data_IF_658549295860
#
_entry.id   IF_658549295860
#
_cell.length_a   1.000
_cell.length_b   1.000
_cell.length_c   1.000
_cell.angle_alpha   90.00
_cell.angle_beta   90.00
_cell.angle_gamma   90.00
#
_symmetry.space_group_name_H-M   'P 1'
#
loop_
_entity.id
_entity.type
_entity.pdbx_description
1 polymer ?
#
# COMPACT_ATOMS: atom_id res chain seq x y z
N UNK A 1 21.59 -6.35 0.88
CA UNK A 1 21.02 -5.94 -0.43
C UNK A 1 22.16 -5.66 -1.57
N UNK A 2 23.44 -4.93 -0.98
CA UNK A 2 24.56 -4.32 -1.88
C UNK A 2 24.99 -5.03 -2.59
N UNK A 3 25.35 -6.85 -2.10
CA UNK A 3 25.93 -7.75 -2.66
C UNK A 3 24.87 -8.44 -3.68
N UNK A 4 23.56 -8.68 -3.14
CA UNK A 4 22.89 -8.93 -4.60
C UNK A 4 22.79 -7.81 -5.63
N UNK A 5 22.55 -6.94 -5.47
CA UNK A 5 22.66 -5.95 -6.23
C UNK A 5 23.73 -5.98 -7.60
N UNK A 6 25.24 -6.13 -7.08
CA UNK A 6 26.23 -6.07 -7.52
C UNK A 6 26.06 -7.45 -8.14
N UNK A 7 25.61 -8.77 -7.65
CA UNK A 7 25.61 -9.89 -8.46
C UNK A 7 24.52 -9.74 -9.21
N UNK A 8 23.35 -9.21 -9.51
CA UNK A 8 22.52 -8.91 -10.66
C UNK A 8 23.17 -7.90 -11.80
N UNK A 9 24.27 -7.07 -11.75
CA UNK A 9 24.72 -6.33 -12.59
C UNK A 9 25.55 -7.26 -13.23
N UNK A 10 26.46 -7.95 -12.43
CA UNK A 10 27.37 -9.27 -13.18
C UNK A 10 26.59 -10.25 -13.93
N UNK A 11 25.29 -10.49 -14.05
CA UNK A 11 24.25 -10.66 -14.23
C UNK A 11 23.75 -10.80 -15.49
N UNK A 12 23.57 -8.94 -15.73
CA UNK A 12 23.08 -8.38 -16.66
C UNK A 12 22.02 -8.76 -16.72
N UNK A 13 21.29 -8.55 -15.56
CA UNK A 13 19.60 -8.45 -15.88
C UNK A 13 19.22 -7.61 -16.71
N UNK A 14 17.89 -7.86 -17.11
CA UNK A 14 17.18 -6.69 -18.17
C UNK A 14 16.70 -5.61 -17.52
N UNK A 15 16.27 -5.79 -16.16
CA UNK A 15 15.91 -4.13 -15.64
C UNK A 15 15.83 -4.52 -14.01
N UNK A 16 16.28 -4.13 -13.25
CA UNK A 16 16.12 -4.25 -11.12
C UNK A 16 15.06 -2.98 -10.68
N UNK A 17 14.25 -3.67 -10.28
CA UNK A 17 13.59 -2.76 -9.12
C UNK A 17 14.56 -2.82 -8.07
N UNK A 18 14.68 -1.77 -7.02
CA UNK A 18 15.68 -1.69 -5.82
C UNK A 18 14.47 -0.65 -4.82
N UNK A 19 13.64 -0.90 -3.89
CA UNK A 19 13.40 -0.80 -2.70
C UNK A 19 14.73 -0.82 -1.50
N UNK A 20 15.03 0.12 -1.19
CA UNK A 20 16.31 0.36 -0.53
C UNK A 20 16.29 0.23 0.96
N UNK A 21 17.19 -0.19 2.29
CA UNK A 21 16.84 -0.41 3.61
C UNK A 21 17.48 0.84 3.66
N UNK A 22 18.12 1.39 3.41
CA UNK A 22 19.01 2.40 4.07
C UNK A 22 19.66 3.73 2.62
N UNK A 23 19.50 4.94 2.40
CA UNK A 23 19.78 5.62 1.19
C UNK A 23 21.18 5.23 0.95
N UNK A 24 22.07 6.05 1.69
CA UNK A 24 23.26 6.25 1.64
C UNK A 24 24.14 5.01 0.91
N UNK A 25 24.08 3.58 1.88
CA UNK A 25 24.83 3.06 1.51
C UNK A 25 24.21 2.01 -0.05
N UNK A 26 22.96 1.93 0.06
CA UNK A 26 22.41 1.62 -1.01
C UNK A 26 22.73 2.29 -2.51
N UNK A 27 22.73 3.90 -2.33
CA UNK A 27 22.81 4.71 -3.82
C UNK A 27 24.08 4.55 -4.83
N UNK A 28 25.49 4.34 -4.21
CA UNK A 28 26.65 3.93 -5.30
C UNK A 28 26.37 2.53 -5.72
N UNK A 29 25.72 1.75 -5.19
CA UNK A 29 25.79 0.36 -6.13
C UNK A 29 24.18 0.51 -6.81
N UNK A 30 23.26 1.67 -6.91
CA UNK A 30 21.87 1.56 -7.68
C UNK A 30 22.76 2.36 -8.74
N UNK A 31 23.18 3.30 -8.62
CA UNK A 31 23.77 4.25 -9.40
C UNK A 31 24.49 3.17 -10.36
N UNK A 32 25.64 2.15 -9.86
CA UNK A 32 26.60 1.66 -10.54
C UNK A 32 25.87 0.72 -11.80
N UNK A 33 24.17 0.12 -11.00
CA UNK A 33 23.57 -0.73 -11.65
C UNK A 33 22.55 0.38 -13.20
N UNK A 34 22.11 1.68 -12.79
CA UNK A 34 22.14 2.52 -13.66
C UNK A 34 23.04 2.71 -14.97
N UNK A 35 24.15 3.14 -14.07
CA UNK A 35 25.29 3.74 -15.36
C UNK A 35 25.57 2.34 -16.51
N UNK A 36 25.47 1.00 -15.45
CA UNK A 36 25.81 -0.53 -16.30
C UNK A 36 24.97 -0.85 -17.79
N UNK A 37 24.22 0.75 -18.06
CA UNK A 37 22.72 0.50 -18.67
C UNK A 37 21.92 -0.49 -18.39
N UNK A 38 21.24 -0.96 -16.95
CA UNK A 38 20.68 -1.74 -16.43
C UNK A 38 19.05 -0.86 -15.94
N UNK A 39 17.88 -1.11 -16.97
CA UNK A 39 16.94 -0.01 -16.52
C UNK A 39 16.72 0.05 -14.70
N UNK A 40 16.98 1.11 -14.16
CA UNK A 40 16.67 0.71 -12.83
C UNK A 40 15.51 1.77 -12.18
N UNK A 41 14.49 0.89 -11.10
CA UNK A 41 13.35 1.67 -10.70
C UNK A 41 13.93 1.73 -9.57
N UNK A 42 13.51 2.90 -8.59
CA UNK A 42 13.24 2.87 -7.25
C UNK A 42 12.08 3.09 -6.89
N UNK A 43 12.33 2.27 -5.74
CA UNK A 43 10.67 1.94 -4.85
C UNK A 43 10.55 2.09 -4.05
N UNK A 44 9.70 2.48 -3.04
CA UNK A 44 8.97 3.59 -2.13
C UNK A 44 10.19 4.53 -1.50
N UNK A 45 11.18 3.59 -1.06
CA UNK A 45 12.33 4.70 -0.70
C UNK A 45 13.53 4.81 -1.46
N UNK A 46 13.76 6.26 -1.33
CA UNK A 46 14.72 6.66 -2.29
C UNK A 46 15.88 6.74 -2.23
N UNK A 47 16.67 6.93 -3.17
CA UNK A 47 18.48 6.82 -3.07
C UNK A 47 18.79 8.57 -3.30
N UNK A 48 19.85 8.58 -2.51
CA UNK A 48 20.27 10.02 -2.53
C UNK A 48 21.28 10.39 -3.92
N UNK A 49 20.50 9.78 -4.72
CA UNK A 49 20.89 10.71 -6.60
C UNK A 49 19.66 10.37 -7.29
N UNK A 50 19.45 10.96 -8.50
CA UNK A 50 18.55 11.18 -9.52
C UNK A 50 18.61 10.23 -10.77
N UNK A 51 20.22 9.52 -10.58
CA UNK A 51 20.44 8.20 -11.78
C UNK A 51 20.08 7.35 -11.71
N UNK A 52 18.49 7.28 -12.05
CA UNK A 52 17.76 5.99 -11.91
C UNK A 52 16.47 6.27 -13.36
N UNK A 53 15.99 5.18 -13.54
CA UNK A 53 15.15 5.18 -14.73
C UNK A 53 14.16 5.70 -14.12
N UNK A 54 13.50 5.26 -13.46
CA UNK A 54 12.10 5.66 -12.32
C UNK A 54 12.09 5.57 -10.85
N UNK A 55 11.63 6.90 -10.87
CA UNK A 55 11.04 6.51 -9.30
C UNK A 55 9.76 6.40 -8.95
N UNK A 56 8.92 5.42 -8.17
CA UNK A 56 7.80 5.52 -7.71
C UNK A 56 7.43 5.62 -6.33
N UNK A 57 6.81 6.34 -5.88
CA UNK A 57 6.67 6.24 -4.33
C UNK A 57 5.77 7.42 -3.73
N UNK A 58 5.59 7.13 -2.50
CA UNK A 58 4.41 8.47 -1.97
C UNK A 58 5.80 9.04 -1.26
N UNK A 59 4.99 10.30 -1.42
CA UNK A 59 5.62 11.55 -0.66
C UNK A 59 5.33 11.66 0.90
N UNK A 60 6.75 10.73 1.44
CA UNK A 60 6.77 10.72 2.79
C UNK A 60 6.83 12.15 3.75
N UNK A 61 7.81 13.30 3.24
CA UNK A 61 7.35 14.76 3.23
C UNK A 61 5.64 15.38 3.98
N UNK A 62 5.49 14.91 2.84
CA UNK A 62 3.74 15.51 2.65
C UNK A 62 3.15 14.66 3.46
N UNK A 63 3.58 13.19 4.22
CA UNK A 63 2.68 12.37 5.00
C UNK A 63 3.24 12.91 5.85
N UNK A 64 3.86 13.21 6.61
CA UNK A 64 4.77 13.63 7.78
C UNK A 64 4.07 14.82 8.35
N UNK A 65 3.87 15.70 7.23
CA UNK A 65 3.45 17.17 7.38
C UNK A 65 1.76 17.14 7.75
N UNK A 66 1.16 16.11 6.73
CA UNK A 66 -0.21 15.89 6.94
C UNK A 66 -0.37 15.39 8.44
N UNK A 67 0.40 14.43 8.73
CA UNK A 67 0.07 13.76 10.56
C UNK A 67 0.33 15.12 11.22
N UNK A 68 1.71 15.75 11.70
CA UNK A 68 2.18 17.05 11.87
C UNK A 68 0.44 18.42 11.99
N UNK A 69 0.43 18.70 11.16
CA UNK A 69 -0.74 19.07 10.83
C UNK A 69 -2.39 18.59 11.75
N UNK A 70 -2.58 17.23 11.20
CA UNK A 70 -3.59 16.44 11.90
C UNK A 70 -3.17 16.65 13.92
N UNK A 71 -2.25 16.34 14.10
CA UNK A 71 -1.76 16.64 15.59
C UNK A 71 -2.42 18.24 15.93
N UNK A 72 -2.11 18.72 15.16
CA UNK A 72 -1.56 20.52 15.92
C UNK A 72 -3.68 20.24 16.08
N UNK A 73 -4.33 20.06 15.38
CA UNK A 73 -5.86 19.68 15.72
C UNK A 73 -6.52 19.75 16.72
N UNK A 74 -5.67 18.57 17.19
CA UNK A 74 -5.63 17.74 18.39
C UNK A 74 -4.91 18.45 19.86
N UNK A 75 -4.01 19.78 19.71
CA UNK A 75 -3.69 20.14 20.96
C UNK A 75 -4.28 20.77 21.61
N UNK A 76 -4.67 21.06 22.77
CA UNK A 76 -5.54 22.02 23.17
C UNK A 76 -4.28 22.59 24.67
N UNK A 77 -2.91 22.49 24.87
CA UNK A 77 -2.33 23.18 25.50
C UNK A 77 -1.30 22.86 25.51
N UNK A 78 -0.44 22.73 26.71
CA UNK A 78 1.30 21.50 26.90
C UNK A 78 0.98 19.97 26.47
N UNK A 79 1.53 19.74 25.15
CA UNK A 79 1.13 18.74 25.02
C UNK A 79 2.73 17.79 24.64
N UNK A 80 2.78 16.87 24.97
CA UNK A 80 4.08 15.57 24.80
C UNK A 80 3.61 14.54 24.01
N UNK A 81 4.63 14.80 22.91
CA UNK A 81 4.35 13.69 21.50
C UNK A 81 5.64 12.63 21.78
N UNK A 82 5.35 11.66 21.75
CA UNK A 82 6.22 10.32 21.51
C UNK A 82 6.51 9.78 19.72
N UNK A 83 7.30 10.25 19.49
CA UNK A 83 7.26 10.02 18.07
C UNK A 83 8.41 8.70 17.61
N UNK A 84 7.75 7.84 17.48
CA UNK A 84 8.59 6.52 17.20
C UNK A 84 8.95 6.59 16.26
N UNK A 85 10.15 5.92 15.57
CA UNK A 85 11.13 6.79 14.40
C UNK A 85 11.05 4.93 13.82
N UNK A 86 10.95 4.99 12.74
CA UNK A 86 11.18 4.01 11.54
C UNK A 86 12.92 3.80 11.39
N UNK A 87 13.56 2.83 10.73
CA UNK A 87 15.13 2.96 10.54
C UNK A 87 15.63 4.34 10.48
N UNK A 88 16.07 4.94 11.14
CA UNK A 88 17.27 6.43 10.57
C UNK A 88 17.83 6.26 9.77
N UNK A 89 18.11 6.76 8.43
CA UNK A 89 19.33 6.63 7.90
C UNK A 89 18.19 6.12 6.13
N UNK A 90 16.89 5.80 6.29
CA UNK A 90 16.08 5.35 5.28
C UNK A 90 14.99 6.87 4.94
N UNK A 91 15.16 6.75 3.60
CA UNK A 91 14.15 8.31 3.03
C UNK A 91 13.06 8.89 3.59
N UNK A 92 12.14 7.27 3.53
CA UNK A 92 11.04 7.33 4.53
C UNK A 92 10.84 7.70 5.83
N UNK A 93 11.75 7.49 6.29
CA UNK A 93 11.62 7.69 7.77
C UNK A 93 12.40 9.21 8.09
N UNK A 94 13.14 9.80 7.89
CA UNK A 94 13.59 11.34 7.79
C UNK A 94 12.81 11.96 6.69
N UNK A 95 12.30 11.73 6.07
CA UNK A 95 10.99 12.80 5.22
C UNK A 95 10.00 12.64 6.23
N UNK A 96 9.09 11.82 6.96
CA UNK A 96 8.18 11.61 7.84
C UNK A 96 8.42 12.34 8.88
N UNK A 97 10.08 12.56 9.43
CA UNK A 97 10.03 13.19 10.86
C UNK A 97 10.54 14.65 10.07
N UNK A 98 10.75 15.06 8.81
CA UNK A 98 11.28 16.62 8.92
C UNK A 98 9.78 17.33 8.03
N UNK A 99 8.77 16.76 7.43
CA UNK A 99 7.68 17.24 7.16
C UNK A 99 6.79 17.18 8.69
N UNK A 100 6.99 16.24 9.49
CA UNK A 100 6.24 16.42 10.58
C UNK A 100 6.54 17.70 11.62
N UNK A 101 8.09 17.44 11.84
CA UNK A 101 8.56 19.17 12.61
C UNK A 101 8.68 20.23 12.54
N UNK A 102 8.62 20.43 11.07
CA UNK A 102 8.38 21.02 9.91
C UNK A 102 6.72 22.09 10.47
N UNK A 103 5.92 20.78 10.58
CA UNK A 103 4.21 21.34 10.63
C UNK A 103 4.42 21.86 11.87
N UNK A 104 4.62 21.19 13.04
CA UNK A 104 4.90 21.14 14.41
C UNK A 104 5.65 22.27 15.30
N UNK A 105 6.54 22.77 14.33
CA UNK A 105 7.69 24.28 14.77
C UNK A 105 6.72 25.20 14.94
N UNK A 106 5.77 25.35 15.04
CA UNK A 106 4.93 26.62 15.12
C UNK A 106 4.52 26.83 16.54
N UNK A 107 4.39 25.57 17.40
CA UNK A 107 3.10 25.84 18.63
C UNK A 107 4.51 25.26 19.82
N UNK A 108 4.82 26.56 20.17
CA UNK A 108 5.84 25.98 21.83
C UNK A 108 5.74 25.41 22.64
N UNK A 109 4.25 24.98 22.80
CA UNK A 109 3.53 24.11 23.86
C UNK A 109 3.97 22.75 23.30
N UNK A 110 4.37 22.47 22.44
CA UNK A 110 4.56 21.17 21.80
C UNK A 110 6.17 20.22 22.82
N UNK A 111 5.96 19.37 22.84
CA UNK A 111 7.29 18.69 23.61
C UNK A 111 7.17 17.53 22.77
N UNK A 112 8.73 17.30 21.93
CA UNK A 112 8.53 15.78 21.32
C UNK A 112 9.64 15.31 21.72
N UNK A 113 9.33 13.48 21.72
CA UNK A 113 10.24 12.41 22.62
C UNK A 113 10.53 11.44 21.15
N UNK A 114 11.82 11.43 21.24
CA UNK A 114 11.42 10.37 20.15
C UNK A 114 12.41 8.97 20.77
N UNK A 115 11.96 8.08 19.74
CA UNK A 115 12.54 6.43 20.23
C UNK A 115 12.71 5.87 19.05
N UNK A 116 13.34 5.09 18.89
CA UNK A 116 13.93 3.92 17.49
C UNK A 116 13.21 2.60 17.33
N UNK A 117 11.92 2.65 16.52
CA UNK A 117 11.20 1.73 16.96
C UNK A 117 12.23 0.23 15.60
N UNK A 118 12.60 1.11 14.79
CA UNK A 118 13.15 0.29 13.54
C UNK A 118 12.32 -0.45 12.64
N UNK A 119 10.97 0.09 12.11
CA UNK A 119 9.83 -1.01 11.53
C UNK A 119 8.74 -1.55 12.21
N UNK A 120 9.84 -2.07 13.37
CA UNK A 120 8.86 -3.08 14.42
C UNK A 120 8.48 -3.11 15.59
N UNK A 121 7.45 -3.57 15.64
CA UNK A 121 6.32 -3.75 16.29
C UNK A 121 7.00 -4.12 17.91
N UNK A 122 7.73 -5.24 17.95
CA UNK A 122 8.02 -5.30 18.99
C UNK A 122 9.07 -4.25 19.73
N UNK A 123 10.04 -3.67 18.69
CA UNK A 123 10.74 -2.71 19.18
C UNK A 123 10.25 -1.77 19.76
N UNK A 124 9.49 -0.92 19.32
CA UNK A 124 8.27 0.22 19.80
C UNK A 124 8.14 -0.39 20.85
N UNK A 125 7.72 -1.57 21.33
CA UNK A 125 7.18 -1.89 22.50
C UNK A 125 8.14 -2.00 23.45
N UNK A 126 9.29 -2.42 23.38
CA UNK A 126 10.36 -2.61 24.31
C UNK A 126 11.11 -1.50 24.38
N UNK A 127 11.09 -0.25 23.63
CA UNK A 127 11.92 0.86 23.93
C UNK A 127 10.65 1.87 25.01
N UNK A 128 9.54 1.70 24.26
CA UNK A 128 8.60 2.92 25.26
C UNK A 128 8.33 1.92 26.62
N UNK A 129 8.43 0.50 27.06
CA UNK A 129 8.91 0.08 28.43
C UNK A 129 9.70 0.56 29.52
N UNK A 130 10.89 0.95 28.39
CA UNK A 130 12.51 1.35 29.12
C UNK A 130 12.11 2.82 29.33
N UNK A 131 10.68 3.33 28.91
CA UNK A 131 10.50 5.01 29.93
C UNK A 131 10.50 5.56 30.97
N UNK A 132 11.07 6.34 31.67
CA UNK A 132 11.47 6.05 32.74
C UNK A 132 9.55 7.13 33.24
N UNK A 133 9.06 7.65 32.35
CA UNK A 133 7.79 8.75 32.61
C UNK A 133 6.87 7.35 31.08
N UNK A 134 5.57 7.89 31.40
CA UNK A 134 4.86 7.70 30.04
C UNK A 134 3.57 8.77 31.08
N UNK A 135 3.48 8.72 31.91
CA UNK A 135 2.31 9.56 32.68
C UNK A 135 2.33 11.10 31.83
N UNK A 136 2.74 11.32 31.16
CA UNK A 136 2.91 12.92 30.73
C UNK A 136 2.76 12.62 28.59
N UNK A 137 2.87 11.46 28.05
CA UNK A 137 2.15 11.45 26.89
C UNK A 137 0.99 11.77 26.78
N UNK A 138 0.88 12.63 25.84
CA UNK A 138 -0.99 12.45 25.22
C UNK A 138 -0.81 11.86 23.95
N UNK A 139 0.50 12.11 23.09
CA UNK A 139 0.26 11.62 21.71
C UNK A 139 0.98 10.64 21.15
N UNK A 140 0.85 9.32 20.90
CA UNK A 140 2.01 8.62 20.11
C UNK A 140 2.27 8.65 18.20
N UNK A 141 3.19 9.25 18.01
CA UNK A 141 2.99 9.30 16.22
C UNK A 141 4.37 8.20 16.35
N UNK A 142 3.95 7.16 15.73
CA UNK A 142 4.83 6.21 15.07
C UNK A 142 4.80 6.08 13.41
N UNK A 143 6.01 5.92 12.81
CA UNK A 143 6.33 5.94 11.63
C UNK A 143 5.76 4.78 10.61
N UNK A 144 5.25 4.00 11.03
CA UNK A 144 3.91 2.72 10.72
C UNK A 144 2.98 2.33 11.76
N UNK A 145 2.09 1.83 11.72
CA UNK A 145 0.91 0.96 12.26
C UNK A 145 1.50 -0.06 13.39
N UNK A 146 2.30 -0.59 12.79
CA UNK A 146 3.18 -1.74 13.95
C UNK A 146 3.78 -1.40 15.06
N UNK A 147 4.64 -0.24 14.85
CA UNK A 147 5.10 0.42 16.07
C UNK A 147 4.31 1.05 16.82
N UNK A 148 2.94 1.56 16.21
CA UNK A 148 2.05 2.35 17.03
C UNK A 148 0.81 1.78 18.31
N UNK A 149 1.09 0.09 17.40
CA UNK A 149 0.53 -1.00 18.12
C UNK A 149 1.26 -1.01 19.50
N UNK A 150 2.45 -1.29 19.06
CA UNK A 150 2.99 -1.85 19.92
C UNK A 150 3.55 -0.60 20.92
N UNK A 151 3.73 0.72 20.77
CA UNK A 151 3.33 1.63 21.60
C UNK A 151 2.58 1.56 22.55
N UNK A 152 1.00 1.40 22.23
CA UNK A 152 0.17 0.93 22.70
C UNK A 152 0.30 0.05 23.67
N UNK A 153 0.54 -1.58 23.19
CA UNK A 153 0.73 -2.49 24.26
C UNK A 153 1.66 -2.62 25.42
N UNK A 154 2.28 -1.87 25.29
CA UNK A 154 3.72 -1.45 26.30
C UNK A 154 2.66 -0.13 27.19
N UNK A 155 2.47 0.89 26.69
CA UNK A 155 1.35 1.53 27.49
C UNK A 155 0.47 0.83 27.79
N UNK A 156 -0.69 -0.12 27.62
CA UNK A 156 -1.55 -0.67 28.36
C UNK A 156 -1.01 -1.27 29.33
N UNK A 157 -0.01 -2.18 29.36
CA UNK A 157 0.96 -2.76 30.14
C UNK A 157 1.70 -2.32 31.55
N UNK A 158 1.57 -1.13 30.98
CA UNK A 158 2.28 -0.37 32.72
C UNK A 158 1.32 0.56 33.05
N UNK A 159 0.47 0.80 32.56
CA UNK A 159 -0.90 1.58 32.93
C UNK A 159 -2.26 1.39 31.89
N UNK A 160 -3.12 0.80 32.51
CA UNK A 160 -3.96 0.55 31.18
C UNK A 160 -5.13 1.80 31.41
N UNK A 161 -5.36 2.80 31.99
CA UNK A 161 -6.09 3.94 32.96
C UNK A 161 -5.41 5.05 31.31
N UNK A 162 -3.87 4.83 31.14
CA UNK A 162 -3.60 5.56 30.06
C UNK A 162 -4.24 5.30 28.72
N UNK A 163 -4.27 4.59 27.94
CA UNK A 163 -4.68 4.12 26.59
C UNK A 163 -5.82 4.89 26.48
N UNK A 164 -6.52 5.38 27.44
CA UNK A 164 -7.62 6.10 26.71
C UNK A 164 -7.67 7.56 27.25
N UNK A 165 -6.44 8.19 27.29
CA UNK A 165 -6.22 9.25 27.17
C UNK A 165 -4.80 9.98 26.42
N UNK A 166 -4.17 8.47 25.14
CA UNK A 166 -3.15 8.95 24.70
C UNK A 166 -3.59 8.93 23.16
N UNK A 167 -3.95 9.40 22.54
CA UNK A 167 -3.72 9.44 20.75
C UNK A 167 -2.87 8.45 20.35
N UNK A 168 -3.23 7.39 19.82
CA UNK A 168 -2.35 6.69 18.68
C UNK A 168 -1.96 7.09 17.26
N UNK A 169 -1.15 7.37 16.66
CA UNK A 169 -1.37 7.64 15.17
C UNK A 169 -0.07 7.03 14.51
N UNK A 170 -0.74 6.17 13.39
CA UNK A 170 0.50 4.99 12.31
C UNK A 170 0.42 5.97 10.82
N UNK A 171 0.91 5.23 10.49
CA UNK A 171 1.35 4.84 9.36
C UNK A 171 1.22 3.83 8.14
N UNK A 172 0.60 3.72 7.05
CA UNK A 172 0.67 2.56 6.08
C UNK A 172 -0.78 2.27 5.76
N UNK A 173 -1.44 2.18 6.76
CA UNK A 173 -3.18 2.25 6.58
C UNK A 173 -3.37 0.78 5.26
N UNK A 174 -3.24 0.08 5.90
CA UNK A 174 -3.13 -1.73 5.39
C UNK A 174 -4.47 -1.93 5.37
N UNK A 175 -4.93 -2.64 4.50
CA UNK A 175 -6.09 -3.84 4.82
C UNK A 175 -5.94 -4.85 4.60
N UNK A 176 -6.60 -5.32 5.68
CA UNK A 176 -6.70 -6.97 5.88
C UNK A 176 -6.60 -6.79 7.84
N UNK A 177 -6.54 -8.14 7.97
CA UNK A 177 -6.72 -8.17 9.14
C UNK A 177 -5.58 -8.51 10.06
N UNK A 178 -6.02 -7.38 11.55
CA UNK A 178 -5.28 -6.53 12.86
C UNK A 178 -4.55 -5.53 12.16
N UNK A 179 -4.28 -4.70 11.09
CA UNK A 179 -3.37 -3.87 10.33
C UNK A 179 -4.20 -2.76 10.23
N UNK A 180 -3.64 -1.43 9.91
CA UNK A 180 -3.68 0.09 10.11
C UNK A 180 -5.21 -0.01 10.04
N UNK A 181 -6.28 -0.21 9.00
CA UNK A 181 -7.32 0.28 8.56
C UNK A 181 -8.55 -0.43 9.80
N UNK A 182 -8.26 -1.65 10.09
CA UNK A 182 -8.82 -2.46 11.25
C UNK A 182 -8.74 -1.92 12.53
N UNK A 183 -7.34 -1.72 12.93
CA UNK A 183 -6.90 -1.10 14.06
C UNK A 183 -7.48 0.17 13.86
N UNK A 184 -7.81 1.19 13.43
CA UNK A 184 -8.14 2.31 13.42
C UNK A 184 -10.09 1.91 13.54
N UNK A 185 -10.27 1.32 12.74
CA UNK A 185 -11.90 0.73 12.88
C UNK A 185 -12.45 0.33 14.39
N UNK A 186 -11.38 -0.43 14.93
CA UNK A 186 -11.55 -1.29 15.96
C UNK A 186 -11.17 -0.05 17.63
N UNK A 187 -10.70 1.55 17.62
CA UNK A 187 -10.18 1.94 18.03
C UNK A 187 -8.83 1.43 18.88
N UNK A 188 -8.32 1.01 18.60
CA UNK A 188 -7.00 0.43 18.97
C UNK A 188 -6.00 1.55 17.79
N UNK A 189 -6.13 2.35 17.39
CA UNK A 189 -5.21 3.47 16.82
C UNK A 189 -6.62 4.54 16.85
N UNK A 190 -5.91 5.67 16.82
CA UNK A 190 -7.07 7.03 16.26
C UNK A 190 -6.80 7.17 14.94
N UNK A 191 -5.76 7.07 14.43
CA UNK A 191 -5.58 7.49 13.09
C UNK A 191 -4.72 6.37 12.22
N UNK A 192 -4.30 6.67 10.80
CA UNK A 192 -3.56 6.04 10.31
C UNK A 192 -3.38 6.84 9.11
N UNK A 193 -2.09 6.91 8.08
CA UNK A 193 -2.34 7.37 7.01
C UNK A 193 -2.09 6.53 5.84
N UNK A 194 -2.61 5.81 4.58
CA UNK A 194 -2.68 5.07 4.04
C UNK A 194 -0.98 5.39 3.07
N UNK A 195 -0.09 4.07 3.05
CA UNK A 195 1.02 4.45 2.13
C UNK A 195 0.98 3.26 0.74
N UNK A 196 0.66 3.75 -0.31
CA UNK A 196 0.47 2.55 -1.22
C UNK A 196 1.70 2.12 -1.07
N UNK A 197 2.00 1.04 -1.57
CA UNK A 197 3.22 -0.04 -1.70
C UNK A 197 4.41 -0.01 -3.27
N UNK A 198 3.10 0.48 -4.07
CA UNK A 198 3.78 0.92 -5.45
C UNK A 198 4.06 -0.11 -6.18
N UNK A 199 3.54 -1.62 -5.75
CA UNK A 199 4.52 -2.90 -6.79
C UNK A 199 3.64 -2.91 -7.78
N UNK A 200 2.25 -3.17 -7.62
CA UNK A 200 1.65 -2.97 -9.05
C UNK A 200 1.82 -2.41 -10.27
N UNK A 201 2.61 -0.67 -9.56
CA UNK A 201 2.45 0.23 -10.60
C UNK A 201 3.86 -0.27 -10.70
N UNK A 202 5.11 -0.48 -10.37
CA UNK A 202 6.38 -1.36 -10.38
C UNK A 202 6.53 -2.01 -11.56
N UNK A 203 6.00 -2.98 -11.32
CA UNK A 203 5.73 -4.08 -12.07
C UNK A 203 5.26 -3.58 -13.42
N UNK A 204 3.90 -2.70 -13.31
CA UNK A 204 3.50 -2.44 -14.96
C UNK A 204 4.26 -1.26 -16.00
N UNK A 205 4.93 -0.43 -15.08
CA UNK A 205 6.47 0.35 -15.72
C UNK A 205 7.82 -0.68 -16.22
N UNK A 206 8.03 -1.33 -15.15
CA UNK A 206 8.94 -2.50 -15.53
C UNK A 206 8.51 -3.28 -17.11
N UNK A 207 7.47 -3.25 -17.16
CA UNK A 207 6.55 -3.79 -18.64
C UNK A 207 6.84 -2.91 -19.62
N UNK A 208 6.33 -1.83 -19.46
CA UNK A 208 6.56 -0.04 -20.31
C UNK A 208 7.78 -0.33 -21.11
N UNK A 209 8.73 -0.50 -19.74
CA UNK A 209 10.60 0.15 -20.17
C UNK A 209 10.47 -0.81 -20.90
N UNK A 210 10.46 -2.40 -20.42
CA UNK A 210 11.18 -3.34 -21.18
C UNK A 210 10.37 -3.34 -22.81
N UNK A 211 9.25 -3.09 -22.64
CA UNK A 211 8.51 -2.70 -24.49
C UNK A 211 8.91 -1.95 -24.89
N UNK A 212 9.72 -0.92 -24.31
CA UNK A 212 9.94 0.49 -25.07
C UNK A 212 8.70 1.29 -25.36
N UNK A 213 7.71 0.92 -24.57
CA UNK A 213 6.57 2.05 -24.28
C UNK A 213 6.97 3.19 -23.24
N UNK A 214 6.22 4.61 -23.76
CA UNK A 214 6.66 5.70 -22.85
C UNK A 214 6.50 5.47 -21.09
N UNK A 215 7.58 6.03 -20.48
CA UNK A 215 7.20 5.97 -19.02
C UNK A 215 7.79 7.31 -18.30
N UNK A 216 6.61 7.54 -17.27
CA UNK A 216 7.79 9.38 -16.26
C UNK A 216 8.42 8.82 -15.65
N UNK A 217 9.09 9.62 -15.31
CA UNK A 217 10.34 10.10 -14.10
C UNK A 217 10.50 9.58 -12.96
N UNK A 218 8.93 9.92 -12.43
CA UNK A 218 8.35 9.83 -11.31
C UNK A 218 6.59 9.43 -11.10
N UNK A 219 6.70 8.71 -10.52
CA UNK A 219 5.20 7.94 -10.26
C UNK A 219 4.83 8.63 -8.53
N UNK A 220 4.46 9.59 -8.55
CA UNK A 220 3.74 9.85 -7.72
C UNK A 220 2.43 9.08 -6.91
N UNK A 221 2.54 8.05 -5.81
CA UNK A 221 1.50 7.41 -5.12
C UNK A 221 0.81 8.33 -4.21
N UNK A 222 -0.81 8.08 -4.56
CA UNK A 222 -1.52 8.88 -3.60
C UNK A 222 -2.13 8.75 -2.12
N UNK A 223 -1.81 9.49 -1.36
CA UNK A 223 -2.06 8.96 0.54
C UNK A 223 -3.32 9.59 1.06
N UNK A 224 -3.61 8.68 1.62
CA UNK A 224 -5.15 9.21 2.62
C UNK A 224 -5.39 9.34 4.22
N UNK A 225 -5.93 9.87 4.75
CA UNK A 225 -5.85 10.12 6.29
C UNK A 225 -6.82 8.82 6.20
N UNK A 226 -6.68 8.04 7.55
CA UNK A 226 -7.60 6.99 7.66
C UNK A 226 -8.23 7.52 9.57
N UNK A 227 -9.44 7.81 9.72
CA UNK A 227 -9.64 7.93 11.04
C UNK A 227 -10.85 7.17 11.08
N UNK A 228 -11.35 7.31 12.58
CA UNK A 228 -12.84 6.67 13.28
C UNK A 228 -14.13 7.30 12.55
N UNK A 229 -13.73 8.19 11.34
CA UNK A 229 -15.34 8.77 10.35
C UNK A 229 -15.08 7.91 8.95
N UNK A 230 -13.72 7.38 8.67
CA UNK A 230 -13.54 6.12 7.32
C UNK A 230 -13.43 4.96 7.58
N UNK A 231 -12.69 4.65 8.59
CA UNK A 231 -12.26 3.30 8.99
C UNK A 231 -13.02 2.51 8.51
N UNK A 232 -14.18 2.16 9.12
CA UNK A 232 -15.32 1.50 8.98
C UNK A 232 -15.67 1.36 7.63
N UNK A 233 -15.79 2.51 7.04
CA UNK A 233 -16.45 2.11 5.61
C UNK A 233 -15.11 1.67 4.59
N UNK A 234 -14.05 1.99 5.24
CA UNK A 234 -13.18 1.28 4.36
C UNK A 234 -12.66 -0.52 4.99
N UNK A 235 -13.02 -0.76 6.06
CA UNK A 235 -12.68 -1.94 6.77
C UNK A 235 -14.03 -2.96 5.82
N UNK A 236 -15.43 -2.49 5.75
CA UNK A 236 -16.01 -3.16 5.11
C UNK A 236 -15.68 -3.15 3.84
N UNK A 237 -15.49 -2.40 2.67
CA UNK A 237 -15.01 -2.56 1.56
C UNK A 237 -13.76 -3.51 1.68
N UNK A 238 -12.84 -3.35 2.34
CA UNK A 238 -11.31 -4.17 2.34
C UNK A 238 -12.00 -5.44 2.31
N UNK A 239 -12.71 -5.77 3.44
CA UNK A 239 -13.14 -7.26 3.43
C UNK A 239 -13.87 -7.59 2.28
N UNK A 240 -14.61 -6.79 2.43
CA UNK A 240 -15.20 -7.76 0.47
C UNK A 240 -14.59 -7.56 -0.26
N UNK A 241 -13.81 -7.08 -0.49
CA UNK A 241 -12.56 -7.15 -1.84
C UNK A 241 -11.84 -8.61 -1.18
N UNK A 242 -11.35 -8.65 -0.08
CA UNK A 242 -10.74 -10.20 0.20
C UNK A 242 -11.57 -11.31 0.15
N UNK A 243 -12.92 -11.10 0.38
CA UNK A 243 -13.53 -12.12 0.05
C UNK A 243 -14.32 -12.49 -1.42
N UNK A 244 -13.71 -11.24 -2.12
CA UNK A 244 -14.14 -11.27 -3.78
C UNK A 244 -12.94 -12.26 -4.32
N UNK A 245 -11.96 -11.79 -3.97
CA UNK A 245 -10.55 -12.81 -3.89
C UNK A 245 -10.73 -13.97 -3.41
N UNK A 246 -11.13 -14.13 -2.76
CA UNK A 246 -11.27 -15.82 -1.85
C UNK A 246 -12.22 -16.22 -2.82
N UNK A 247 -12.67 -15.24 -3.03
CA UNK A 247 -13.96 -16.77 -3.78
C UNK A 247 -13.27 -16.56 -5.58
N UNK A 248 -12.82 -15.36 -6.04
CA UNK A 248 -11.92 -15.51 -7.65
C UNK A 248 -11.30 -16.97 -7.15
N UNK A 249 -10.57 -16.72 -6.26
CA UNK A 249 -9.35 -18.12 -6.03
C UNK A 249 -9.65 -19.36 -5.94
N UNK A 250 -11.26 -19.56 -4.95
CA UNK A 250 -11.87 -21.04 -4.98
C UNK A 250 -12.09 -20.79 -6.52
N UNK A 251 -12.98 -20.30 -7.02
CA UNK A 251 -12.99 -20.43 -8.70
C UNK A 251 -12.16 -20.95 -9.03
N UNK A 252 -11.01 -20.54 -9.53
CA UNK A 252 -9.64 -20.76 -10.11
C UNK A 252 -9.30 -22.07 -9.78
N UNK A 253 -9.51 -22.37 -8.37
CA UNK A 253 -9.12 -23.68 -8.04
C UNK A 253 -9.68 -24.50 -8.32
N UNK A 254 -11.36 -24.54 -8.25
CA UNK A 254 -12.88 -24.93 -8.96
C UNK A 254 -12.61 -25.19 -10.67
N UNK A 255 -12.14 -24.56 -11.37
CA UNK A 255 -11.77 -24.73 -12.58
C UNK A 255 -10.48 -25.27 -12.97
N UNK A 256 -9.32 -25.12 -12.06
CA UNK A 256 -7.82 -25.65 -12.07
C UNK A 256 -8.70 -27.54 -12.33
N UNK A 257 -9.69 -27.60 -11.36
CA UNK A 257 -9.92 -29.34 -10.89
C UNK A 257 -10.51 -29.54 -11.66
N UNK A 258 -11.50 -29.30 -12.72
CA UNK A 258 -12.09 -29.42 -13.61
C UNK A 258 -11.38 -29.42 -14.64
N UNK A 259 -10.58 -28.68 -15.28
CA UNK A 259 -9.73 -28.89 -16.28
C UNK A 259 -8.79 -30.18 -16.02
N UNK A 260 -8.01 -30.33 -14.89
CA UNK A 260 -7.64 -31.33 -14.28
C UNK A 260 -8.22 -32.99 -14.79
N UNK A 261 -9.55 -32.90 -13.85
CA UNK A 261 -10.62 -34.03 -14.70
C UNK A 261 -11.01 -34.59 -15.77
N UNK A 262 -10.98 -33.07 -16.26
CA UNK A 262 -11.58 -33.11 -17.76
C UNK A 262 -10.15 -33.84 -18.87
N UNK A 263 -9.06 -33.28 -18.66
CA UNK A 263 -7.56 -33.78 -19.18
C UNK A 263 -7.04 -35.31 -18.65
N UNK A 264 -7.68 -35.77 -17.55
CA UNK A 264 -7.66 -37.19 -17.02
C UNK A 264 -8.80 -37.76 -17.44
N UNK A 265 -9.85 -37.52 -17.80
CA UNK A 265 -10.76 -38.26 -18.29
C UNK A 265 -10.43 -38.22 -19.97
N UNK A 266 -10.59 -37.53 -20.30
CA UNK A 266 -9.36 -37.32 -21.95
C UNK A 266 -8.37 -38.04 -22.39
N UNK A 267 -7.66 -38.14 -21.18
CA UNK A 267 -6.42 -39.21 -21.06
C UNK A 267 -7.12 -40.49 -21.34
N UNK A 268 -7.68 -40.64 -20.34
CA UNK A 268 -8.19 -42.12 -19.77
C UNK A 268 -8.37 -42.76 -21.38
N UNK A 269 -9.86 -41.89 -21.86
CA UNK A 269 -10.69 -42.24 -23.06
C UNK A 269 -9.55 -42.48 -24.46
N UNK A 270 -8.39 -41.72 -24.50
CA UNK A 270 -7.37 -41.91 -25.83
C UNK A 270 -6.74 -43.30 -25.42
N UNK A 271 -6.52 -44.05 -23.87
CA UNK A 271 -5.93 -44.76 -23.48
C UNK A 271 -6.47 -46.34 -24.20
N UNK A 272 -7.76 -45.74 -23.97
CA UNK A 272 -8.64 -46.78 -24.35
C UNK A 272 -9.33 -47.35 -25.55
N UNK A 273 -9.26 -46.06 -26.60
CA UNK A 273 -9.14 -45.78 -27.89
C UNK A 273 -7.89 -46.90 -28.65
N UNK A 274 -6.83 -46.30 -28.19
CA UNK A 274 -5.50 -47.15 -28.70
C UNK A 274 -6.11 -48.18 -28.18
N UNK A 275 -6.04 -48.89 -26.83
CA UNK A 275 -6.59 -50.31 -26.64
C UNK A 275 -7.47 -51.28 -27.43
N UNK A 276 -8.49 -50.76 -27.44
CA UNK A 276 -9.65 -51.16 -28.80
C UNK A 276 -9.14 -51.70 -30.02
N UNK A 277 -7.57 -50.29 -30.62
CA UNK A 277 -7.73 -50.42 -31.96
C UNK A 277 -6.72 -51.58 -32.13
N UNK A 278 -5.78 -51.35 -30.83
CA UNK A 278 -4.49 -52.49 -30.60
C UNK A 278 -5.42 -54.42 -30.88
N UNK A 279 -6.66 -54.03 -30.74
CA UNK A 279 -7.21 -55.62 -30.00
C UNK A 279 -8.25 -55.50 -31.04
N UNK A 280 -8.49 -54.77 -32.09
CA UNK A 280 -9.55 -55.01 -33.37
C UNK A 280 -9.43 -54.90 -34.55
N UNK A 281 -8.24 -55.95 -35.16
CA UNK A 281 -7.13 -55.41 -35.86
C UNK A 281 -8.18 -55.82 -37.30
N UNK A 282 -9.40 -55.46 -37.58
CA UNK A 282 -10.24 -55.48 -39.24
C UNK A 282 -10.36 -53.99 -39.78
N UNK A 283 -9.61 -54.23 -40.90
CA UNK A 283 -10.13 -52.63 -41.35
C UNK A 283 -11.36 -51.86 -41.42
N UNK A 284 -12.62 -52.42 -41.10
CA UNK A 284 -13.62 -52.10 -41.27
C UNK A 284 -13.93 -51.56 -39.85
N UNK A 285 -13.83 -52.34 -38.77
CA UNK A 285 -14.11 -51.37 -37.11
C UNK A 285 -12.80 -50.03 -37.22
N UNK A 286 -11.66 -50.01 -38.05
CA UNK A 286 -10.70 -48.73 -38.22
C UNK A 286 -11.00 -47.70 -38.85
N UNK A 287 -12.47 -47.94 -39.72
CA UNK A 287 -12.72 -47.06 -40.55
C UNK A 287 -14.40 -46.30 -39.67
N UNK A 288 -14.80 -47.61 -38.94
CA UNK A 288 -15.83 -47.03 -38.47
C UNK A 288 -15.26 -46.21 -37.09
N UNK A 289 -14.21 -46.63 -36.39
CA UNK A 289 -13.83 -45.87 -35.63
C UNK A 289 -13.05 -44.53 -35.79
N UNK A 290 -12.51 -44.50 -37.06
CA UNK A 290 -12.16 -43.22 -37.58
C UNK A 290 -12.85 -42.66 -37.98
N UNK A 291 -13.90 -42.76 -38.69
CA UNK A 291 -15.53 -42.16 -38.42
C UNK A 291 -16.05 -41.18 -37.48
N UNK A 292 -15.94 -42.47 -36.17
CA UNK A 292 -16.47 -41.58 -35.20
C UNK A 292 -15.60 -41.02 -34.05
N UNK A 293 -14.40 -40.98 -34.26
CA UNK A 293 -13.30 -40.46 -33.70
C UNK A 293 -13.12 -39.17 -34.56
N UNK A 294 -13.02 -38.73 -35.55
CA UNK A 294 -13.70 -37.53 -36.15
C UNK A 294 -14.94 -37.01 -35.57
N UNK A 295 -16.11 -37.43 -35.36
CA UNK A 295 -17.27 -36.59 -34.59
C UNK A 295 -16.97 -36.12 -33.54
N UNK A 296 -16.33 -36.54 -32.73
CA UNK A 296 -15.81 -36.71 -31.39
C UNK A 296 -15.04 -35.70 -31.34
N UNK A 297 -13.88 -35.76 -31.81
CA UNK A 297 -12.79 -34.49 -32.29
C UNK A 297 -13.67 -33.32 -32.54
N UNK A 298 -14.62 -33.22 -33.98
CA UNK A 298 -15.01 -32.09 -33.87
C UNK A 298 -16.06 -31.55 -32.84
N UNK A 299 -16.73 -32.28 -32.03
CA UNK A 299 -17.40 -31.58 -30.96
C UNK A 299 -16.86 -31.46 -29.54
N UNK A 300 -15.16 -32.21 -29.55
CA UNK A 300 -14.33 -31.70 -28.61
C UNK A 300 -13.92 -29.99 -29.18
N UNK A 301 -13.57 -29.67 -30.67
CA UNK A 301 -12.91 -28.83 -30.82
C UNK A 301 -13.89 -27.38 -30.42
N UNK A 302 -15.21 -27.90 -31.00
CA UNK A 302 -16.53 -27.01 -30.63
C UNK A 302 -16.62 -26.92 -28.92
N UNK A 303 -16.69 -27.75 -28.29
CA UNK A 303 -15.96 -27.56 -27.01
C UNK A 303 -14.97 -26.60 -26.41
N UNK A 304 -13.93 -27.15 -26.76
CA UNK A 304 -12.60 -26.11 -26.39
C UNK A 304 -12.71 -24.73 -26.83
N UNK A 305 -13.07 -24.25 -28.00
CA UNK A 305 -13.69 -23.05 -28.11
C UNK A 305 -14.46 -22.27 -27.37
N UNK A 306 -15.49 -23.23 -27.18
CA UNK A 306 -16.28 -22.62 -25.87
C UNK A 306 -15.83 -22.56 -24.58
N UNK A 307 -14.59 -23.10 -24.15
CA UNK A 307 -14.28 -23.27 -22.93
C UNK A 307 -12.95 -21.71 -23.12
N UNK A 308 -12.21 -21.89 -24.18
CA UNK A 308 -11.29 -20.63 -24.77
C UNK A 308 -12.03 -19.30 -25.03
N UNK A 309 -13.48 -19.67 -25.12
CA UNK A 309 -14.16 -18.09 -24.99
C UNK A 309 -14.37 -17.66 -23.40
N UNK A 310 -15.09 -18.49 -23.07
CA UNK A 310 -15.02 -18.60 -21.14
C UNK A 310 -14.05 -17.86 -20.44
N UNK A 311 -13.02 -18.64 -21.06
CA UNK A 311 -11.44 -18.16 -20.17
C UNK A 311 -11.23 -16.79 -20.64
N UNK A 312 -11.01 -16.10 -21.95
CA UNK A 312 -10.86 -15.25 -22.69
C UNK A 312 -12.21 -13.96 -21.68
N UNK A 313 -13.28 -14.07 -21.71
CA UNK A 313 -14.45 -13.04 -20.93
C UNK A 313 -14.24 -13.32 -19.52
N UNK A 314 -13.92 -14.53 -19.27
CA UNK A 314 -13.77 -14.36 -17.32
C UNK A 314 -11.96 -13.45 -17.00
N UNK A 315 -10.83 -13.79 -17.88
CA UNK A 315 -9.91 -13.31 -18.25
C UNK A 315 -10.35 -11.63 -17.89
N UNK A 316 -10.97 -11.15 -18.86
CA UNK A 316 -11.48 -9.05 -19.00
C UNK A 316 -12.15 -9.08 -18.07
N UNK A 317 -13.42 -10.06 -17.64
CA UNK A 317 -14.13 -9.62 -16.69
C UNK A 317 -13.54 -9.88 -15.49
N UNK A 318 -11.95 -10.08 -14.94
CA UNK A 318 -11.34 -10.02 -14.00
C UNK A 318 -10.68 -8.91 -13.74
N UNK A 319 -9.87 -8.36 -14.96
CA UNK A 319 -9.36 -7.58 -15.31
C UNK A 319 -10.09 -5.50 -14.93
N UNK A 320 -11.40 -5.92 -15.55
CA UNK A 320 -11.98 -5.12 -15.28
C UNK A 320 -13.16 -4.68 -13.55
N UNK A 321 -12.94 -5.74 -12.99
CA UNK A 321 -13.26 -5.76 -11.60
C UNK A 321 -11.98 -5.05 -10.68
N UNK A 322 -10.29 -5.23 -11.24
CA UNK A 322 -9.52 -4.63 -10.66
C UNK A 322 -9.03 -3.58 -11.10
N UNK A 323 -9.54 -2.75 -12.86
CA UNK A 323 -9.54 -1.37 -12.62
C UNK A 323 -10.51 -0.87 -11.66
N UNK A 324 -12.13 -0.83 -11.65
CA UNK A 324 -12.93 -0.39 -11.08
C UNK A 324 -12.83 -0.74 -10.01
N UNK A 325 -11.88 -1.29 -9.05
CA UNK A 325 -11.19 -1.58 -7.29
C UNK A 325 -10.24 -0.61 -7.24
N UNK A 326 -9.73 -0.42 -8.04
CA UNK A 326 -8.49 0.66 -7.99
C UNK A 326 -9.03 1.70 -8.58
N UNK A 327 -9.26 1.63 -9.35
CA UNK A 327 -9.91 3.50 -9.83
C UNK A 327 -11.09 3.84 -8.48
N UNK A 328 -11.85 2.96 -7.68
CA UNK A 328 -12.43 3.49 -6.18
C UNK A 328 -11.83 3.38 -5.16
N UNK A 329 -10.59 3.11 -5.00
CA UNK A 329 -9.73 3.46 -3.94
C UNK A 329 -8.95 4.01 -4.04
N UNK A 330 -8.79 4.75 -5.55
CA UNK A 330 -8.02 5.84 -5.83
C UNK A 330 -8.89 7.09 -5.77
N UNK A 331 -10.10 7.19 -5.92
CA UNK A 331 -11.09 8.13 -5.74
C UNK A 331 -11.60 8.28 -4.67
N UNK A 332 -11.39 7.95 -3.53
CA UNK A 332 -11.25 7.61 -2.14
C UNK A 332 -10.52 7.92 -1.50
N UNK A 333 -9.40 7.71 -1.93
CA UNK A 333 -8.01 8.24 -1.06
C UNK A 333 -8.02 9.46 -1.80
N UNK A 334 -8.34 10.07 -2.71
CA UNK A 334 -8.25 11.56 -3.30
C UNK A 334 -9.55 12.28 -2.28
N UNK A 335 -10.02 11.47 -2.77
CA UNK A 335 -11.44 12.46 -2.35
C UNK A 335 -11.00 13.01 -0.77
N UNK A 336 -10.97 11.21 0.48
CA UNK A 336 -10.62 11.78 1.76
C UNK A 336 -9.59 12.81 1.94
N UNK A 337 -7.90 12.75 0.89
CA UNK A 337 -7.35 13.52 0.96
C UNK A 337 -7.42 14.89 0.80
N UNK A 338 -7.95 15.48 -0.45
CA UNK A 338 -8.45 16.65 -0.78
C UNK A 338 -9.11 17.31 -0.39
N UNK A 339 -10.43 16.82 0.54
CA UNK A 339 -11.25 17.29 1.59
C UNK A 339 -10.99 17.22 3.09
N UNK A 340 -10.29 16.58 3.68
CA UNK A 340 -9.79 16.58 5.12
C UNK A 340 -8.43 17.71 5.04
N UNK A 341 -7.50 17.70 4.42
CA UNK A 341 -6.58 18.36 4.28
C UNK A 341 -6.75 19.98 4.50
N UNK A 342 -7.62 20.54 3.45
CA UNK A 342 -8.09 22.02 3.65
C UNK A 342 -8.89 22.09 4.54
N UNK A 343 -9.80 20.99 4.80
CA UNK A 343 -10.73 21.33 5.91
C UNK A 343 -9.78 21.60 7.46
N UNK A 344 -9.13 20.94 7.87
CA UNK A 344 -8.12 20.93 8.54
C UNK A 344 -7.59 21.86 8.99
N UNK A 345 -6.68 22.34 7.98
CA UNK A 345 -6.38 23.97 7.59
C UNK A 345 -7.20 24.83 7.56
N UNK A 346 -8.46 24.86 7.39
CA UNK A 346 -9.66 26.20 7.86
C UNK A 346 -9.73 25.89 9.44
N UNK A 347 -10.09 24.44 9.92
CA UNK A 347 -10.78 24.56 11.23
C UNK A 347 -9.77 24.79 12.03
N UNK A 348 -8.29 24.33 12.02
CA UNK A 348 -7.16 25.04 12.98
C UNK A 348 -7.25 26.32 12.99
N UNK A 349 -7.13 27.51 12.20
CA UNK A 349 -6.88 28.73 12.49
C UNK A 349 -8.13 29.10 12.80
N UNK A 350 -9.32 28.72 12.33
CA UNK A 350 -10.55 29.40 12.84
C UNK A 350 -10.81 28.89 14.45
N UNK A 351 -10.61 27.60 14.72
CA UNK A 351 -10.79 27.50 16.11
C UNK A 351 -9.42 28.81 17.01
N UNK A 352 -8.71 28.58 16.46
CA UNK A 352 -7.42 29.49 17.39
C UNK A 352 -7.85 30.90 16.80
N UNK A 353 -8.76 31.25 15.88
CA UNK A 353 -9.09 32.82 15.64
C UNK A 353 -10.55 32.90 16.91
N UNK A 354 -11.30 31.84 17.11
CA UNK A 354 -12.28 31.74 17.83
C UNK A 354 -12.08 31.86 19.82
N UNK A 355 -11.07 31.84 20.04
CA UNK A 355 -10.21 31.91 21.20
C UNK A 355 -9.36 32.77 21.67
N UNK A 356 -8.68 33.46 20.69
CA UNK A 356 -7.79 34.55 21.49
C UNK A 356 -8.09 35.71 20.37
N UNK A 357 -8.64 36.52 20.57
CA UNK A 357 -9.33 37.81 19.82
C UNK A 357 -8.20 39.12 20.54
N UNK A 358 -6.91 39.37 19.81
CA UNK A 358 -6.61 40.90 19.41
C UNK A 358 -6.61 41.32 18.25
N UNK A 359 -6.84 41.95 18.13
CA UNK A 359 -6.71 42.78 16.25
C UNK A 359 -5.02 43.15 15.95
N UNK A 360 -4.49 41.85 15.26
CA UNK A 360 -3.26 42.11 14.32
C UNK A 360 -2.62 41.02 13.87
N UNK A 361 -2.50 40.04 14.50
CA UNK A 361 -2.04 38.26 14.46
C UNK A 361 -3.07 37.63 13.46
N UNK A 362 -4.29 38.26 12.95
CA UNK A 362 -4.66 37.24 12.47
C UNK A 362 -4.99 37.06 10.74
N UNK A 363 -4.21 38.19 10.19
CA UNK A 363 -4.33 38.47 8.71
C UNK A 363 -3.42 37.20 8.03
N UNK A 364 -2.61 36.28 8.56
CA UNK A 364 -1.85 35.43 8.35
C UNK A 364 -2.90 33.91 8.32
N UNK A 365 -3.29 33.63 9.29
CA UNK A 365 -4.34 32.85 9.60
C UNK A 365 -5.55 32.90 8.66
N UNK A 366 -6.34 34.17 8.24
CA UNK A 366 -7.16 34.45 7.60
C UNK A 366 -6.97 33.94 5.91
N UNK A 367 -5.34 34.19 5.77
CA UNK A 367 -5.33 33.82 4.41
C UNK A 367 -4.82 32.93 4.30
N UNK A 368 -4.67 31.77 5.25
CA UNK A 368 -4.50 30.55 4.72
C UNK A 368 -5.43 29.58 4.85
N UNK A 369 -6.74 30.39 5.37
CA UNK A 369 -8.37 29.58 5.59
C UNK A 369 -8.81 30.10 4.10
N UNK A 370 -8.75 31.12 4.06
CA UNK A 370 -9.16 31.55 2.41
C UNK A 370 -8.53 30.53 1.55
N UNK A 371 -7.12 30.60 1.18
CA UNK A 371 -6.31 29.80 0.47
C UNK A 371 -6.34 28.03 0.40
N UNK A 372 -7.42 27.78 1.49
CA UNK A 372 -7.57 26.00 1.44
C UNK A 372 -8.69 26.03 1.41
N UNK A 373 -9.87 27.40 1.82
CA UNK A 373 -10.86 26.93 1.16
C UNK A 373 -11.43 27.60 -0.14
N UNK A 374 -10.36 27.58 -0.93
CA UNK A 374 -10.99 27.96 -2.11
C UNK A 374 -10.14 26.67 -2.90
N UNK A 375 -8.93 26.37 -2.26
CA UNK A 375 -8.48 25.03 -2.86
C UNK A 375 -9.63 23.95 -2.91
N UNK A 376 -10.56 24.03 -1.80
CA UNK A 376 -11.58 22.70 -1.31
C UNK A 376 -12.70 23.37 -2.65
N UNK A 377 -13.17 24.52 -2.36
CA UNK A 377 -14.00 24.72 -3.73
C UNK A 377 -13.30 24.50 -5.26
N UNK A 378 -12.23 24.43 -5.60
CA UNK A 378 -11.65 23.86 -6.90
C UNK A 378 -11.90 22.73 -7.01
N UNK A 379 -11.99 21.49 -5.88
CA UNK A 379 -12.13 20.58 -5.82
C UNK A 379 -13.41 19.61 -6.11
N UNK A 380 -14.43 20.17 -5.18
CA UNK A 380 -15.65 20.43 -5.19
C UNK A 380 -16.24 20.66 -6.51
#
# INVERSE_FOLDING_TARGET
>A
QISQIKGFIKKKVDLLIISSNETEPVTPVAVEAYRAGIPTIILDRKINSDEYTTYIGADNYEIGRSIGMYISSLIKGETTILEIWGRRGSSSATERHQGFVDAMSIDPNVKIRELDGYWYRKNAYEEVLKLDSIEDVDIVFAHNDMMALGAREAIEERDSSLVGHVEFIGVDGLLGGGLGVEAVAQGKLDASFYYPTGGGVAIKVAWQILSGQAYTKKYALSTAMIDKTNAGTLYLQSDRLVEYQRQIEKQRANLSQLLSKYNFLYSSLIIILILALLLGGSAIYTVYINRKVRQKNHLLNEKNRLVQQQKEELSVANQRIEQVTAQKLQFFTNVSHEIKTPLTLILGPLNKMAQDAPAGAFADDIRIVKKNAERLKRVI
#
